data_IF_236539207613
#
_entry.id   IF_236539207613
#
_cell.length_a   1.000
_cell.length_b   1.000
_cell.length_c   1.000
_cell.angle_alpha   90.00
_cell.angle_beta   90.00
_cell.angle_gamma   90.00
#
_symmetry.space_group_name_H-M   'P 1'
#
loop_
_entity.id
_entity.type
_entity.pdbx_description
1 polymer ?
#
# COMPACT_ATOMS: atom_id res chain seq x y z
N UNK A 1 15.91 23.43 11.22
CA UNK A 1 15.29 22.53 10.48
C UNK A 1 13.94 23.52 9.93
N UNK A 2 13.68 23.17 9.10
CA UNK A 2 12.41 23.66 8.07
C UNK A 2 11.34 22.83 8.81
N UNK A 3 10.83 23.21 9.84
CA UNK A 3 9.05 22.70 10.25
C UNK A 3 8.07 22.33 9.56
N UNK A 4 8.25 23.07 8.44
CA UNK A 4 6.92 22.75 7.47
C UNK A 4 7.43 21.23 6.53
N UNK A 5 8.71 20.97 6.23
CA UNK A 5 9.37 19.90 5.58
C UNK A 5 8.67 18.68 6.60
N UNK A 6 9.16 18.57 7.79
CA UNK A 6 9.23 17.95 8.59
C UNK A 6 7.69 17.58 8.86
N UNK A 7 6.69 18.66 8.79
CA UNK A 7 5.23 18.12 9.05
C UNK A 7 4.58 17.86 7.73
N UNK A 8 4.93 18.10 6.21
CA UNK A 8 4.84 17.22 5.39
C UNK A 8 5.96 15.85 5.27
N UNK A 9 6.81 15.50 5.73
CA UNK A 9 7.53 14.30 5.81
C UNK A 9 6.17 13.44 6.55
N UNK A 10 5.83 13.89 7.75
CA UNK A 10 4.90 12.72 8.74
C UNK A 10 3.67 13.15 8.17
N UNK A 11 3.54 13.81 7.39
CA UNK A 11 1.85 13.56 7.03
C UNK A 11 2.48 12.46 5.70
N UNK A 12 3.09 12.37 4.87
CA UNK A 12 3.20 11.25 4.09
C UNK A 12 3.71 10.02 4.48
N UNK A 13 4.11 9.79 5.47
CA UNK A 13 4.80 9.11 6.27
C UNK A 13 3.17 8.41 7.21
N UNK A 14 2.33 9.14 7.60
CA UNK A 14 0.91 8.35 7.97
C UNK A 14 -0.03 8.18 7.05
N UNK A 15 0.29 8.84 6.02
CA UNK A 15 -0.85 8.05 4.61
C UNK A 15 -0.12 7.19 3.92
N UNK A 16 0.93 7.32 3.84
CA UNK A 16 1.76 5.67 3.27
C UNK A 16 1.15 4.37 4.45
N UNK A 17 1.27 4.78 5.65
CA UNK A 17 0.92 3.83 6.70
C UNK A 17 -0.46 3.26 6.19
N UNK A 18 -1.85 4.38 6.34
CA UNK A 18 -2.54 3.39 5.78
C UNK A 18 -3.21 3.17 4.93
N UNK A 19 -2.23 3.22 3.56
CA UNK A 19 -2.25 2.63 2.42
C UNK A 19 -1.63 1.36 3.02
N UNK A 20 -0.88 0.99 3.64
CA UNK A 20 -0.36 -0.33 3.90
C UNK A 20 -1.06 -1.02 4.96
N UNK A 21 -1.81 -0.10 5.61
CA UNK A 21 -3.17 -1.46 6.56
C UNK A 21 -4.70 -1.23 5.70
N UNK A 22 -4.78 -0.60 4.48
CA UNK A 22 -5.75 -1.38 3.76
C UNK A 22 -5.27 -1.79 2.69
N UNK A 23 -3.63 -1.76 2.41
CA UNK A 23 -3.21 -3.53 1.70
C UNK A 23 -3.39 -4.41 2.32
N UNK A 24 -3.28 -4.22 3.65
CA UNK A 24 -3.22 -5.65 4.54
C UNK A 24 -4.94 -6.09 4.48
N UNK A 25 -5.96 -4.97 4.31
CA UNK A 25 -7.17 -5.76 4.88
C UNK A 25 -8.16 -5.90 3.69
N UNK A 26 -7.39 -5.39 2.59
CA UNK A 26 -8.34 -6.30 1.55
C UNK A 26 -6.99 -7.50 1.13
N UNK A 27 -5.89 -7.46 1.03
CA UNK A 27 -5.13 -8.97 1.40
C UNK A 27 -5.74 -9.60 2.44
N UNK A 28 -6.20 -9.95 3.47
CA UNK A 28 -6.96 -10.67 4.77
C UNK A 28 -8.70 -10.80 3.79
N UNK A 29 -9.34 -9.93 2.91
CA UNK A 29 -10.43 -9.85 2.65
C UNK A 29 -10.32 -11.06 1.44
N UNK A 30 -9.72 -10.62 0.71
CA UNK A 30 -9.31 -11.79 -0.54
C UNK A 30 -8.50 -13.21 -0.04
N UNK A 31 -8.23 -13.42 0.65
CA UNK A 31 -7.94 -14.78 0.87
C UNK A 31 -9.30 -15.43 1.75
N UNK A 32 -10.30 -14.48 2.69
CA UNK A 32 -11.46 -15.03 2.79
C UNK A 32 -12.22 -15.60 2.15
N UNK A 33 -12.33 -14.94 1.05
CA UNK A 33 -13.23 -15.18 -0.49
C UNK A 33 -12.61 -16.28 -1.07
N UNK A 34 -11.16 -16.37 -1.22
CA UNK A 34 -10.79 -17.45 -1.55
C UNK A 34 -10.81 -18.60 -1.12
N UNK A 35 -11.03 -18.63 0.37
CA UNK A 35 -11.91 -20.01 1.39
C UNK A 35 -13.01 -20.05 1.17
N UNK A 36 -14.00 -19.13 0.78
CA UNK A 36 -15.46 -19.52 0.93
C UNK A 36 -15.89 -19.73 -0.89
N UNK A 37 -14.84 -19.18 -1.48
CA UNK A 37 -14.80 -20.21 -3.07
C UNK A 37 -14.68 -21.56 -3.02
N UNK A 38 -13.70 -21.75 -2.57
CA UNK A 38 -12.94 -23.16 -2.54
C UNK A 38 -13.64 -24.06 -1.76
N UNK A 39 -14.49 -23.41 -0.42
CA UNK A 39 -15.86 -24.28 -0.18
C UNK A 39 -16.76 -24.76 -0.88
N UNK A 40 -17.32 -23.19 -1.60
CA UNK A 40 -18.45 -23.41 -2.46
C UNK A 40 -18.12 -24.39 -3.17
N UNK A 41 -17.16 -24.61 -4.29
CA UNK A 41 -16.42 -25.44 -5.29
C UNK A 41 -16.46 -26.79 -5.00
N UNK A 42 -16.14 -27.56 -3.37
CA UNK A 42 -16.37 -28.98 -3.01
C UNK A 42 -17.85 -28.92 -2.73
N UNK A 43 -18.28 -27.78 -2.34
CA UNK A 43 -20.13 -28.43 -2.36
C UNK A 43 -20.70 -28.49 -3.54
N UNK A 44 -20.36 -28.09 -4.45
CA UNK A 44 -20.93 -28.47 -6.04
C UNK A 44 -20.28 -29.32 -6.72
N UNK A 45 -19.11 -29.84 -6.49
CA UNK A 45 -18.68 -31.04 -6.75
C UNK A 45 -19.15 -32.21 -6.43
N UNK A 46 -19.50 -32.44 -4.96
CA UNK A 46 -20.73 -33.20 -4.22
C UNK A 46 -21.63 -33.32 -4.87
N UNK A 47 -22.38 -31.85 -4.82
CA UNK A 47 -24.01 -31.97 -5.37
C UNK A 47 -24.15 -32.37 -6.75
N UNK A 48 -22.75 -32.00 -7.61
CA UNK A 48 -22.74 -33.02 -9.17
C UNK A 48 -22.59 -34.28 -9.45
N UNK A 49 -21.82 -35.10 -8.46
CA UNK A 49 -21.85 -36.46 -8.07
C UNK A 49 -23.20 -37.32 -8.64
N UNK A 50 -23.55 -37.98 -9.49
CA UNK A 50 -24.55 -38.21 -9.36
C UNK A 50 -25.04 -39.73 -9.08
N UNK A 51 -26.08 -39.97 -8.35
CA UNK A 51 -26.84 -41.42 -8.25
C UNK A 51 -27.54 -41.97 -9.08
N UNK A 52 -26.66 -43.68 -9.08
CA UNK A 52 -27.01 -44.88 -10.40
C UNK A 52 -28.59 -44.82 -10.45
N UNK A 53 -29.78 -44.37 -8.95
CA UNK A 53 -31.02 -44.09 -9.13
C UNK A 53 -31.31 -42.60 -9.22
N UNK A 54 -32.49 -42.43 -10.58
CA UNK A 54 -33.04 -40.83 -10.16
C UNK A 54 -34.11 -40.58 -9.77
N UNK A 55 -34.52 -40.10 -8.80
CA UNK A 55 -35.84 -39.39 -8.39
C UNK A 55 -36.13 -38.24 -8.78
N UNK A 56 -37.14 -37.94 -10.18
CA UNK A 56 -37.10 -36.51 -10.71
C UNK A 56 -37.32 -35.14 -9.66
N UNK A 57 -38.25 -35.36 -8.28
CA UNK A 57 -38.23 -34.38 -7.16
C UNK A 57 -36.72 -34.39 -6.38
N UNK A 58 -35.71 -34.74 -6.49
CA UNK A 58 -34.93 -34.93 -5.88
C UNK A 58 -34.14 -33.92 -6.55
N UNK A 59 -33.78 -34.66 -7.77
CA UNK A 59 -32.76 -34.03 -8.96
C UNK A 59 -33.20 -32.85 -9.21
N UNK A 60 -34.38 -32.30 -9.25
CA UNK A 60 -35.10 -30.54 -9.16
C UNK A 60 -34.29 -30.17 -8.08
N UNK A 61 -34.40 -30.15 -7.08
CA UNK A 61 -34.06 -29.81 -5.74
C UNK A 61 -32.82 -29.72 -5.67
N UNK A 62 -31.60 -30.74 -6.20
CA UNK A 62 -30.51 -30.51 -6.47
C UNK A 62 -29.78 -30.08 -7.72
N UNK A 63 -30.84 -29.84 -8.79
CA UNK A 63 -30.13 -28.52 -9.73
C UNK A 63 -30.65 -27.63 -9.19
N UNK A 64 -31.40 -27.18 -8.52
CA UNK A 64 -31.79 -25.56 -7.96
C UNK A 64 -30.76 -25.35 -6.79
N UNK A 65 -30.66 -26.43 -6.13
CA UNK A 65 -29.00 -25.96 -5.46
C UNK A 65 -28.00 -25.42 -5.99
N UNK A 66 -27.51 -26.11 -7.16
CA UNK A 66 -26.26 -26.37 -7.94
C UNK A 66 -26.08 -24.94 -8.70
N UNK A 67 -27.49 -24.19 -9.26
CA UNK A 67 -27.64 -22.81 -9.66
C UNK A 67 -27.46 -22.10 -8.64
N UNK A 68 -28.52 -22.25 -7.43
CA UNK A 68 -28.48 -21.22 -6.06
C UNK A 68 -26.51 -20.99 -6.16
N UNK A 69 -25.86 -21.95 -6.03
CA UNK A 69 -24.36 -21.95 -5.64
C UNK A 69 -23.03 -21.51 -6.61
N UNK A 70 -23.63 -21.72 -7.60
CA UNK A 70 -23.12 -21.25 -9.14
C UNK A 70 -23.37 -19.53 -9.18
N UNK A 71 -24.27 -19.30 -8.96
CA UNK A 71 -24.69 -17.43 -8.57
C UNK A 71 -23.82 -17.19 -7.67
N UNK A 72 -23.92 -17.86 -6.37
CA UNK A 72 -22.62 -17.10 -5.57
C UNK A 72 -21.50 -17.23 -5.58
N UNK A 73 -21.12 -18.29 -6.85
CA UNK A 73 -19.69 -18.22 -6.65
C UNK A 73 -19.21 -17.24 -7.98
N UNK A 74 -19.93 -16.97 -8.76
CA UNK A 74 -20.04 -15.74 -9.66
C UNK A 74 -20.47 -14.19 -8.94
N UNK A 75 -20.98 -14.32 -8.07
CA UNK A 75 -21.27 -13.01 -7.24
C UNK A 75 -19.52 -12.71 -6.47
N UNK A 76 -18.68 -14.37 -5.75
CA UNK A 76 -17.34 -13.91 -4.81
C UNK A 76 -16.63 -13.70 -6.30
N UNK A 77 -16.84 -14.01 -7.78
CA UNK A 77 -15.98 -13.72 -8.88
C UNK A 77 -15.79 -12.17 -8.95
N UNK A 78 -16.72 -11.56 -8.71
CA UNK A 78 -16.69 -10.22 -9.20
C UNK A 78 -15.95 -9.50 -8.21
N UNK A 79 -16.60 -9.69 -6.86
CA UNK A 79 -16.01 -8.88 -5.41
C UNK A 79 -14.51 -9.29 -5.55
N UNK A 80 -13.78 -10.62 -6.14
CA UNK A 80 -12.62 -10.99 -6.04
C UNK A 80 -12.04 -9.99 -7.39
N UNK A 81 -12.15 -9.71 -8.55
CA UNK A 81 -12.06 -8.47 -9.44
C UNK A 81 -11.63 -7.14 -8.63
N UNK A 82 -12.87 -6.59 -8.27
CA UNK A 82 -13.53 -5.52 -7.41
C UNK A 82 -12.40 -5.40 -6.42
N UNK A 83 -11.82 -6.11 -5.51
CA UNK A 83 -10.80 -5.87 -4.35
C UNK A 83 -9.48 -5.78 -5.15
N UNK A 84 -8.88 -7.00 -6.25
CA UNK A 84 -7.65 -6.99 -7.30
C UNK A 84 -7.65 -5.11 -7.66
N UNK A 85 -8.95 -4.28 -8.11
CA UNK A 85 -8.52 -3.68 -8.73
C UNK A 85 -8.23 -2.13 -8.09
N UNK A 86 -8.93 -2.70 -6.56
CA UNK A 86 -8.67 -1.46 -5.55
C UNK A 86 -7.42 -1.68 -5.15
N UNK A 87 -6.75 -3.03 -4.61
CA UNK A 87 -5.33 -3.57 -4.40
C UNK A 87 -4.14 -3.03 -5.69
N UNK A 88 -4.38 -2.95 -6.86
CA UNK A 88 -3.93 -2.31 -8.12
C UNK A 88 -3.24 -0.92 -7.72
N UNK A 89 -4.57 -0.19 -7.20
CA UNK A 89 -4.81 1.05 -7.03
C UNK A 89 -3.79 1.76 -6.03
N UNK A 90 -4.32 1.04 -5.32
CA UNK A 90 -3.69 1.00 -3.74
C UNK A 90 -2.07 1.06 -3.65
N UNK A 91 -1.87 0.13 -4.36
CA UNK A 91 -0.09 -0.13 -4.44
C UNK A 91 0.64 0.47 -5.26
N UNK A 92 -0.06 1.05 -6.54
CA UNK A 92 0.76 2.69 -7.32
C UNK A 92 0.83 3.31 -6.63
N UNK A 93 -0.67 3.94 -5.86
CA UNK A 93 -0.58 5.12 -4.53
C UNK A 93 0.94 4.62 -3.57
N UNK A 94 1.23 3.54 -2.73
CA UNK A 94 2.28 3.28 -2.40
C UNK A 94 3.30 3.83 -2.87
N UNK A 95 3.43 3.34 -4.18
CA UNK A 95 4.52 3.36 -4.83
C UNK A 95 4.95 5.05 -5.23
N UNK A 96 3.86 5.75 -5.25
CA UNK A 96 3.99 7.96 -5.42
C UNK A 96 4.37 7.93 -4.40
N UNK A 97 3.96 7.43 -3.19
CA UNK A 97 3.94 8.11 -1.78
C UNK A 97 5.64 7.81 -1.35
N UNK A 98 6.02 6.74 -1.38
CA UNK A 98 7.70 6.52 -1.65
C UNK A 98 8.45 6.97 -2.01
N UNK A 99 8.13 6.81 -3.29
CA UNK A 99 9.00 8.31 -4.26
C UNK A 99 9.02 9.44 -3.81
N UNK A 100 7.74 10.24 -3.09
CA UNK A 100 7.79 11.09 -2.77
C UNK A 100 8.82 11.38 -1.60
N UNK A 101 8.43 10.54 -0.32
CA UNK A 101 9.63 10.76 0.91
C UNK A 101 11.01 10.97 0.24
N UNK A 102 11.26 9.47 -0.28
CA UNK A 102 12.38 10.00 -1.02
C UNK A 102 13.05 10.99 -1.20
N UNK A 103 12.38 11.85 -2.47
CA UNK A 103 12.44 12.70 -2.84
C UNK A 103 12.86 13.79 -1.66
N UNK A 104 11.91 14.23 -0.83
CA UNK A 104 11.83 14.67 0.08
C UNK A 104 13.23 14.84 1.09
N UNK A 105 13.66 13.65 1.66
CA UNK A 105 14.78 12.97 2.33
C UNK A 105 15.90 13.59 1.69
N UNK A 106 16.24 13.29 0.06
CA UNK A 106 17.16 13.37 -0.66
C UNK A 106 17.26 15.32 -0.45
N UNK A 107 16.29 15.74 -0.47
CA UNK A 107 15.89 17.62 -0.26
C UNK A 107 16.40 17.41 0.80
N UNK A 108 16.10 17.25 2.29
CA UNK A 108 16.41 17.54 3.54
C UNK A 108 17.95 17.15 3.84
N UNK A 109 18.64 16.50 2.71
CA UNK A 109 20.00 16.14 3.09
C UNK A 109 21.36 17.18 2.59
N UNK A 110 20.28 17.37 0.84
CA UNK A 110 21.29 18.70 0.56
C UNK A 110 20.90 19.66 1.09
N UNK A 111 19.96 20.17 2.01
CA UNK A 111 20.19 21.38 2.51
C UNK A 111 21.34 21.46 4.09
N UNK A 112 21.10 20.30 4.41
CA UNK A 112 21.80 20.06 5.31
C UNK A 112 23.35 20.20 5.44
N UNK A 113 23.84 19.88 4.20
CA UNK A 113 24.89 20.14 3.19
C UNK A 113 25.23 21.20 3.24
N UNK A 114 24.51 21.85 2.40
CA UNK A 114 24.71 23.47 1.88
C UNK A 114 24.59 24.51 3.25
N UNK A 115 23.61 23.64 4.65
CA UNK A 115 23.56 24.85 5.88
C UNK A 115 25.30 24.41 6.39
N UNK A 116 25.84 23.62 6.30
CA UNK A 116 27.11 22.96 6.76
C UNK A 116 27.84 23.86 6.16
N UNK A 117 27.83 23.82 4.77
CA UNK A 117 29.24 24.36 3.81
C UNK A 117 28.98 25.82 4.39
N UNK A 118 28.05 26.82 4.32
CA UNK A 118 27.55 27.75 4.38
C UNK A 118 28.25 28.51 5.49
N UNK A 119 28.11 27.49 6.83
CA UNK A 119 28.77 27.93 8.12
C UNK A 119 30.21 27.65 8.59
N UNK A 120 31.11 26.69 7.54
CA UNK A 120 32.26 26.43 7.60
C UNK A 120 32.55 28.19 7.10
N UNK A 121 32.36 28.42 5.53
CA UNK A 121 32.56 29.47 4.70
C UNK A 121 32.55 30.68 5.63
N UNK A 122 31.23 31.15 6.92
CA UNK A 122 31.27 31.89 7.81
C UNK A 122 32.46 31.87 8.57
N UNK A 123 33.03 31.13 9.16
CA UNK A 123 33.93 30.65 10.18
C UNK A 123 35.20 31.01 10.14
N UNK A 124 35.77 30.61 8.70
CA UNK A 124 36.90 30.51 7.56
C UNK A 124 36.72 32.34 7.84
N UNK A 125 35.61 33.39 6.86
CA UNK A 125 35.93 34.42 6.85
C UNK A 125 36.04 35.15 7.81
N UNK A 126 35.57 34.76 8.92
CA UNK A 126 35.42 35.07 10.16
C UNK A 126 37.33 35.15 10.78
N UNK A 127 37.75 33.84 11.17
CA UNK A 127 39.31 33.58 11.01
C UNK A 127 40.25 34.70 10.07
N UNK A 128 39.56 34.72 8.74
CA UNK A 128 40.79 35.77 7.85
C UNK A 128 40.20 37.06 8.21
N UNK A 129 39.18 37.62 8.34
CA UNK A 129 39.26 38.79 9.11
C UNK A 129 40.19 39.16 10.60
N UNK A 130 39.64 38.33 11.34
CA UNK A 130 40.52 38.54 12.43
C UNK A 130 42.12 38.28 12.41
N UNK A 131 42.54 37.86 11.27
CA UNK A 131 43.82 37.26 11.06
C UNK A 131 44.44 39.00 10.47
N UNK A 132 43.59 39.34 9.59
CA UNK A 132 43.99 40.76 8.57
C UNK A 132 44.15 42.15 9.59
N UNK A 133 43.05 41.97 10.76
CA UNK A 133 42.55 43.10 11.82
C UNK A 133 44.11 42.95 12.57
N UNK A 134 44.80 41.75 12.86
CA UNK A 134 45.74 42.02 13.56
C UNK A 134 47.03 42.15 12.93
N UNK A 135 47.05 41.75 11.83
CA UNK A 135 48.81 42.43 11.13
C UNK A 135 48.41 44.16 10.54
N UNK A 136 47.34 44.69 10.99
CA UNK A 136 47.60 45.88 10.88
C UNK A 136 47.69 46.63 11.71
N UNK A 137 47.57 46.45 12.71
CA UNK A 137 47.88 46.80 13.95
C UNK A 137 49.08 46.46 15.27
N UNK A 138 50.18 45.59 14.22
CA UNK A 138 51.70 45.10 13.95
C UNK A 138 52.39 46.15 12.97
#
# INVERSE_FOLDING_TARGET
MNKTLIALMNKLSWQLNEVSQALQTITNEQANLQKTDAGLQKQLQKACATTTIIYPEQEISRLHFIMHKQQQSEHLKLEMKELEAQQAQLEERKIRLHTELKMLDRYQEKQQEKALANEISRQQNTIDEWVLQRKELA
#
